data_IF_349391211598
#
_entry.id   IF_349391211598
#
_cell.length_a   1.000
_cell.length_b   1.000
_cell.length_c   1.000
_cell.angle_alpha   90.00
_cell.angle_beta   90.00
_cell.angle_gamma   90.00
#
_symmetry.space_group_name_H-M   'P 1'
#
loop_
_entity.id
_entity.type
_entity.pdbx_description
1 polymer ?
#
# COMPACT_ATOMS: atom_id res chain seq x y z
N UNK A 1 -10.33 11.39 -11.13
CA UNK A 1 -8.72 12.09 -11.13
C UNK A 1 -9.72 13.17 -12.09
N UNK A 2 -9.34 14.13 -11.69
CA UNK A 2 -9.25 15.64 -12.21
C UNK A 2 -7.91 16.47 -13.14
N UNK A 3 -7.25 15.98 -13.94
CA UNK A 3 -5.98 16.55 -14.51
C UNK A 3 -6.39 18.03 -15.06
N UNK A 4 -5.94 18.89 -14.75
CA UNK A 4 -6.33 20.61 -14.92
C UNK A 4 -4.65 21.54 -15.34
N UNK A 5 -4.69 21.72 -16.50
CA UNK A 5 -3.61 22.60 -16.85
C UNK A 5 -3.31 23.82 -16.08
N UNK A 6 -4.34 24.74 -15.91
CA UNK A 6 -4.61 26.00 -14.97
C UNK A 6 -5.04 26.43 -13.72
N UNK A 7 -4.98 26.70 -13.13
CA UNK A 7 -5.98 27.10 -11.60
C UNK A 7 -7.39 27.60 -12.01
N UNK A 8 -7.46 28.69 -13.21
CA UNK A 8 -8.46 29.44 -13.92
C UNK A 8 -9.81 28.00 -14.49
N UNK A 9 -9.21 27.18 -14.68
CA UNK A 9 -9.85 25.77 -15.00
C UNK A 9 -10.84 24.83 -13.59
N UNK A 10 -10.57 25.03 -12.91
CA UNK A 10 -10.55 24.81 -11.66
C UNK A 10 -12.34 25.71 -10.63
N UNK A 11 -12.93 25.29 -11.20
CA UNK A 11 -14.68 25.57 -10.58
C UNK A 11 -14.28 26.16 -9.11
N UNK A 12 -15.10 27.13 -8.86
CA UNK A 12 -15.22 27.56 -7.27
C UNK A 12 -16.00 26.88 -6.81
N UNK A 13 -16.75 25.82 -7.59
CA UNK A 13 -18.44 24.61 -6.73
C UNK A 13 -17.31 23.39 -6.66
N UNK A 14 -16.10 23.55 -7.15
CA UNK A 14 -15.29 22.02 -6.92
C UNK A 14 -14.55 21.81 -5.74
N UNK A 15 -14.75 20.87 -4.79
CA UNK A 15 -13.58 20.72 -3.37
C UNK A 15 -12.83 19.70 -3.60
N UNK A 16 -11.48 19.83 -3.53
CA UNK A 16 -10.63 18.60 -3.82
C UNK A 16 -10.22 18.10 -2.18
N UNK A 17 -10.20 16.90 -1.95
CA UNK A 17 -9.72 16.38 -0.76
C UNK A 17 -7.85 16.44 -0.74
N UNK A 18 -7.37 16.27 -1.98
CA UNK A 18 -5.91 16.30 -2.01
C UNK A 18 -5.83 16.59 -3.53
N UNK A 19 -4.46 17.82 -3.55
CA UNK A 19 -4.10 18.12 -4.82
C UNK A 19 -2.26 17.64 -4.72
N UNK A 20 -1.96 17.47 -6.05
CA UNK A 20 -0.89 16.94 -6.89
C UNK A 20 -0.09 18.42 -7.46
N UNK A 21 0.89 18.79 -6.72
CA UNK A 21 1.15 19.98 -8.02
C UNK A 21 2.47 19.64 -8.20
N UNK A 22 2.64 19.81 -9.76
CA UNK A 22 4.47 19.30 -9.52
C UNK A 22 5.14 20.84 -10.18
N UNK A 23 6.69 20.65 -9.81
CA UNK A 23 7.56 21.58 -9.62
C UNK A 23 7.24 22.59 -10.90
N UNK A 24 7.35 21.86 -12.13
CA UNK A 24 7.29 22.24 -13.45
C UNK A 24 6.14 23.39 -13.64
N UNK A 25 4.98 23.11 -12.45
CA UNK A 25 3.97 24.17 -12.95
C UNK A 25 3.33 24.77 -11.56
N UNK A 26 4.46 25.03 -10.50
CA UNK A 26 3.96 25.91 -9.78
C UNK A 26 4.63 27.25 -10.16
N UNK A 27 3.42 27.83 -9.84
CA UNK A 27 3.43 29.13 -10.26
C UNK A 27 3.31 29.79 -9.14
N UNK A 28 3.26 31.42 -8.54
CA UNK A 28 2.89 31.83 -7.43
C UNK A 28 1.74 32.06 -7.35
N UNK A 29 0.71 31.80 -8.51
CA UNK A 29 -0.72 31.73 -8.70
C UNK A 29 -1.29 30.46 -8.11
N UNK A 30 -0.43 29.40 -8.16
CA UNK A 30 -0.70 27.99 -7.95
C UNK A 30 -0.80 28.63 -6.09
N UNK A 31 0.35 29.00 -5.63
CA UNK A 31 0.05 28.75 -4.23
C UNK A 31 -0.46 30.31 -3.49
N UNK A 32 -1.13 31.44 -4.06
CA UNK A 32 -1.98 31.85 -3.61
C UNK A 32 -3.24 31.29 -3.96
N UNK A 33 -3.83 30.05 -4.66
CA UNK A 33 -4.76 29.40 -5.40
C UNK A 33 -5.32 28.84 -4.06
N UNK A 34 -3.91 28.00 -3.36
CA UNK A 34 -4.01 26.60 -2.45
C UNK A 34 -4.17 27.79 -0.52
N UNK A 35 -3.60 28.77 -0.88
CA UNK A 35 -3.50 29.60 0.53
C UNK A 35 -5.13 30.20 0.36
N UNK A 36 -5.33 30.89 -0.23
CA UNK A 36 -6.48 31.21 0.00
C UNK A 36 -8.01 29.97 -0.41
N UNK A 37 -7.84 29.27 -0.48
CA UNK A 37 -8.59 27.96 -0.69
C UNK A 37 -8.52 26.84 0.68
N UNK A 38 -9.14 26.88 1.98
CA UNK A 38 -8.84 25.51 2.61
C UNK A 38 -8.59 23.97 2.05
N UNK A 39 -7.92 24.19 0.80
CA UNK A 39 -8.10 22.50 0.37
C UNK A 39 -7.71 21.62 1.48
N UNK A 40 -8.07 20.56 0.76
CA UNK A 40 -7.55 19.68 1.66
C UNK A 40 -5.91 19.26 1.47
N UNK A 41 -5.51 18.48 1.69
CA UNK A 41 -3.82 18.17 1.69
C UNK A 41 -3.37 18.27 -0.08
N UNK A 42 -2.26 18.80 0.58
CA UNK A 42 -1.36 19.46 -0.81
C UNK A 42 0.37 18.37 -0.84
N UNK A 43 0.25 18.36 -2.01
CA UNK A 43 1.24 17.42 -2.22
C UNK A 43 2.26 17.87 -3.22
N UNK A 44 3.27 18.42 -3.06
CA UNK A 44 3.93 18.65 -4.08
C UNK A 44 5.51 17.63 -5.00
N UNK A 45 5.35 17.36 -6.17
CA UNK A 45 6.00 16.80 -6.67
C UNK A 45 7.72 17.59 -7.15
N UNK A 46 8.40 16.69 -6.48
CA UNK A 46 9.76 17.44 -7.10
C UNK A 46 10.89 16.39 -6.69
N UNK A 47 11.85 17.30 -8.31
CA UNK A 47 13.65 16.22 -8.33
C UNK A 47 13.88 16.51 -6.86
N UNK A 48 14.07 17.44 -6.35
CA UNK A 48 15.16 17.68 -5.14
C UNK A 48 14.18 17.67 -3.33
N UNK A 49 15.10 17.26 -2.89
CA UNK A 49 14.49 16.88 -1.32
C UNK A 49 14.03 18.30 -0.59
N UNK A 50 13.79 19.49 -1.31
CA UNK A 50 13.79 21.15 -0.88
C UNK A 50 11.93 20.57 -0.54
N UNK A 51 12.10 20.99 1.01
CA UNK A 51 10.32 21.19 1.47
C UNK A 51 9.89 22.27 1.30
N UNK A 52 9.26 22.42 0.14
CA UNK A 52 8.28 24.37 -0.01
C UNK A 52 7.56 24.44 0.69
N UNK A 53 7.32 25.66 1.74
CA UNK A 53 6.64 26.36 2.16
C UNK A 53 5.26 26.17 1.80
N UNK A 54 3.76 26.07 2.20
CA UNK A 54 3.05 26.13 1.35
C UNK A 54 2.40 25.15 1.06
N UNK A 55 2.77 23.61 1.30
CA UNK A 55 2.61 22.16 1.20
C UNK A 55 3.02 21.46 2.01
N UNK A 56 1.66 20.58 2.61
CA UNK A 56 1.94 19.67 3.30
C UNK A 56 2.86 18.25 3.15
N UNK A 57 2.87 17.91 1.94
CA UNK A 57 3.91 16.98 1.69
C UNK A 57 4.54 17.06 0.58
N UNK A 58 6.16 16.57 0.46
CA UNK A 58 6.60 16.90 -0.86
C UNK A 58 7.33 15.56 -1.26
N UNK A 59 6.96 15.35 -2.20
CA UNK A 59 7.14 14.14 -3.10
C UNK A 59 8.46 14.06 -3.79
N UNK A 60 9.37 12.71 -3.86
CA UNK A 60 10.79 12.90 -4.47
C UNK A 60 10.28 12.28 -5.70
N UNK A 61 11.20 12.75 -7.10
CA UNK A 61 10.57 12.35 -8.51
C UNK A 61 11.75 11.76 -8.51
N UNK A 62 11.94 10.25 -9.15
CA UNK A 62 10.80 9.21 -9.41
C UNK A 62 10.71 8.61 -8.15
N UNK A 63 9.21 8.44 -8.22
CA UNK A 63 8.23 7.95 -6.95
C UNK A 63 7.75 6.74 -7.44
N UNK A 64 7.48 5.32 -6.49
CA UNK A 64 6.90 4.37 -6.44
C UNK A 64 5.52 4.39 -6.75
N UNK A 65 4.51 4.13 -7.42
CA UNK A 65 3.06 4.12 -7.53
C UNK A 65 2.49 3.56 -5.73
N UNK A 66 3.92 2.85 -5.19
CA UNK A 66 3.24 2.52 -3.52
C UNK A 66 2.98 3.72 -2.74
N UNK A 67 3.91 4.38 -2.84
CA UNK A 67 4.54 5.96 -2.14
C UNK A 67 2.77 6.92 -2.48
N UNK A 68 2.73 7.32 -3.74
CA UNK A 68 1.11 7.76 -3.91
C UNK A 68 0.02 7.00 -2.91
N UNK A 69 -0.18 5.44 -3.17
CA UNK A 69 -1.49 5.08 -2.22
C UNK A 69 -1.20 5.49 -0.71
N UNK A 70 0.23 5.04 -0.08
CA UNK A 70 0.62 5.66 1.48
C UNK A 70 -0.05 7.12 1.66
N UNK A 71 0.43 7.90 0.52
CA UNK A 71 -0.35 9.55 1.01
C UNK A 71 -2.06 9.27 0.65
N UNK A 72 -2.48 9.00 -0.02
CA UNK A 72 -3.81 8.63 -0.63
C UNK A 72 -4.27 7.91 1.37
N UNK A 73 -3.82 7.23 1.30
CA UNK A 73 -4.48 6.30 2.96
C UNK A 73 -4.23 7.62 3.73
N UNK A 74 -3.06 7.95 3.94
CA UNK A 74 -2.93 9.22 5.17
C UNK A 74 -3.92 10.24 4.82
N UNK A 75 -4.37 10.71 3.63
CA UNK A 75 -5.44 12.03 3.95
C UNK A 75 -6.99 11.75 4.69
N UNK A 76 -7.70 10.33 4.41
CA UNK A 76 -9.20 9.79 5.09
C UNK A 76 -9.14 9.81 6.41
N UNK A 77 -7.67 10.29 7.16
CA UNK A 77 -7.59 10.11 8.41
C UNK A 77 -8.47 11.52 9.71
N UNK A 78 -8.20 12.93 8.54
CA UNK A 78 -8.85 14.01 9.01
C UNK A 78 -9.84 14.53 8.31
N UNK A 79 -10.94 13.05 9.21
CA UNK A 79 -12.53 14.12 9.32
C UNK A 79 -12.18 14.18 10.80
N UNK A 80 -11.78 15.47 10.89
CA UNK A 80 -11.64 15.91 12.37
C UNK A 80 -13.35 15.91 13.06
N UNK A 81 -14.07 15.51 13.75
CA UNK A 81 -15.15 15.20 14.64
C UNK A 81 -15.23 16.64 14.33
N UNK A 82 -16.59 17.17 14.08
CA UNK A 82 -17.69 18.23 14.03
C UNK A 82 -17.49 18.88 15.35
N UNK A 83 -16.58 19.74 16.29
CA UNK A 83 -16.70 20.22 16.88
C UNK A 83 -18.34 20.57 17.53
N UNK A 84 -18.74 20.15 18.22
CA UNK A 84 -20.19 20.21 18.70
C UNK A 84 -20.44 21.78 19.57
N UNK A 85 -20.25 22.80 18.49
CA UNK A 85 -20.88 24.00 19.33
C UNK A 85 -22.26 23.80 20.07
N UNK A 86 -21.97 23.89 21.51
CA UNK A 86 -22.58 23.86 22.22
C UNK A 86 -23.77 25.20 21.82
N UNK A 87 -24.87 25.10 21.86
CA UNK A 87 -26.40 25.81 21.96
C UNK A 87 -27.13 25.31 23.19
N UNK A 88 -27.68 26.77 23.96
CA UNK A 88 -28.55 26.36 25.20
C UNK A 88 -29.21 25.79 25.09
N UNK A 89 -29.38 24.20 26.05
CA UNK A 89 -30.66 23.68 26.26
C UNK A 89 -31.84 24.22 27.35
N UNK A 90 -32.49 24.95 26.29
CA UNK A 90 -33.92 25.85 27.33
C UNK A 90 -34.90 24.86 27.44
N UNK A 91 -34.57 23.77 28.25
CA UNK A 91 -35.30 22.90 28.98
C UNK A 91 -34.54 22.48 30.04
N UNK A 92 -35.59 22.18 31.82
CA UNK A 92 -35.16 22.45 32.74
C UNK A 92 -35.46 20.39 32.79
N UNK A 93 -34.10 19.51 32.97
CA UNK A 93 -34.09 18.19 33.55
C UNK A 93 -34.92 18.23 34.87
N UNK A 94 -36.35 18.05 35.16
CA UNK A 94 -36.61 17.23 36.44
C UNK A 94 -35.58 16.09 37.36
N UNK A 95 -35.04 16.21 38.52
CA UNK A 95 -34.37 15.87 39.35
C UNK A 95 -34.77 13.69 39.01
N UNK A 96 -34.12 13.39 39.11
CA UNK A 96 -34.17 12.33 39.56
C UNK A 96 -32.77 11.47 40.25
N UNK A 97 -31.88 12.11 40.87
CA UNK A 97 -31.93 11.47 42.80
C UNK A 97 -30.91 9.95 42.14
N UNK A 98 -29.20 10.59 42.66
CA UNK A 98 -28.69 9.32 43.30
C UNK A 98 -28.45 7.70 43.20
N UNK A 99 -27.36 7.54 43.27
CA UNK A 99 -26.70 6.39 44.09
C UNK A 99 -24.93 6.32 43.42
N UNK A 100 -24.35 7.05 44.53
CA UNK A 100 -22.79 7.30 44.61
C UNK A 100 -22.74 5.51 45.19
N UNK A 101 -21.71 4.63 45.17
CA UNK A 101 -20.46 4.03 45.82
C UNK A 101 -19.32 4.25 45.30
N UNK A 102 -18.10 4.91 45.99
CA UNK A 102 -17.09 4.80 45.92
C UNK A 102 -16.56 3.62 46.49
N UNK A 103 -16.00 3.09 46.17
CA UNK A 103 -14.96 2.15 46.92
C UNK A 103 -13.76 1.86 45.86
N UNK A 104 -12.30 2.66 46.19
CA UNK A 104 -10.82 2.55 45.78
C UNK A 104 -10.92 1.08 46.09
N UNK A 105 -10.11 0.66 45.06
CA UNK A 105 -8.82 0.04 45.19
C UNK A 105 -7.92 -0.42 43.89
N UNK A 106 -6.82 0.15 44.07
CA UNK A 106 -6.11 -0.70 43.22
C UNK A 106 -5.93 -0.88 41.14
N UNK A 107 -4.86 0.12 40.54
CA UNK A 107 -4.56 0.57 39.44
C UNK A 107 -3.90 -0.94 39.33
N UNK A 108 -3.86 -1.63 37.99
CA UNK A 108 -2.96 -2.16 37.09
C UNK A 108 -2.71 -1.97 35.98
N UNK A 109 -2.09 -0.88 35.93
CA UNK A 109 -1.68 -0.64 34.24
C UNK A 109 -1.64 -1.72 33.37
N UNK A 110 -1.90 -2.44 32.61
CA UNK A 110 -1.35 -3.69 31.82
C UNK A 110 -1.51 -2.86 30.82
N UNK A 111 -0.44 -2.50 30.40
CA UNK A 111 0.56 -2.22 29.04
C UNK A 111 -0.18 -3.31 28.08
N UNK A 112 -0.50 -2.44 26.93
CA UNK A 112 -0.84 -3.14 26.23
C UNK A 112 0.83 -3.58 25.42
N UNK A 113 1.34 -4.35 25.67
CA UNK A 113 2.83 -4.95 24.82
C UNK A 113 2.48 -4.86 23.29
N UNK A 114 2.57 -3.51 22.59
CA UNK A 114 3.48 -3.52 20.96
C UNK A 114 4.22 -4.10 20.82
N UNK A 115 4.71 -4.98 19.74
CA UNK A 115 5.82 -5.26 19.89
C UNK A 115 6.79 -4.04 19.56
N UNK A 116 7.90 -4.00 20.44
CA UNK A 116 8.82 -3.03 20.17
C UNK A 116 9.57 -3.93 19.64
N UNK A 117 9.62 -3.15 18.21
CA UNK A 117 10.53 -2.82 17.18
C UNK A 117 12.07 -2.69 17.66
N UNK A 118 12.76 -3.00 18.08
CA UNK A 118 14.16 -2.58 18.43
C UNK A 118 14.46 -1.41 17.24
N UNK A 119 14.14 -0.16 17.64
CA UNK A 119 14.60 1.09 16.93
C UNK A 119 16.39 0.94 17.64
N UNK A 120 17.50 0.10 16.90
CA UNK A 120 18.57 -0.18 16.89
C UNK A 120 18.66 0.49 15.47
N UNK A 121 19.31 1.32 15.74
CA UNK A 121 20.66 2.17 14.83
C UNK A 121 20.19 1.94 13.43
N UNK A 122 20.12 2.88 12.16
CA UNK A 122 20.29 3.01 11.22
C UNK A 122 21.74 1.91 10.36
N UNK A 123 21.06 0.94 9.71
CA UNK A 123 21.81 0.33 9.17
C UNK A 123 22.34 1.29 7.54
N UNK A 124 23.04 2.30 7.74
CA UNK A 124 24.23 2.82 7.02
C UNK A 124 25.41 1.71 6.42
N UNK A 125 24.71 1.04 5.49
CA UNK A 125 25.60 0.13 4.85
C UNK A 125 25.93 0.75 3.23
N UNK A 126 25.84 2.26 3.51
CA UNK A 126 26.75 2.88 2.40
C UNK A 126 28.50 3.15 3.19
N UNK A 127 28.59 2.26 3.93
CA UNK A 127 30.17 2.53 5.05
C UNK A 127 31.37 1.58 4.86
N UNK A 128 30.74 0.75 3.80
CA UNK A 128 31.87 -0.57 3.66
C UNK A 128 32.79 -0.72 2.92
N UNK A 129 33.20 0.70 2.03
CA UNK A 129 34.30 0.96 0.96
C UNK A 129 34.84 2.78 1.44
N UNK A 130 34.55 3.26 2.19
CA UNK A 130 35.52 4.25 2.94
C UNK A 130 37.05 3.69 3.57
N UNK A 131 37.77 3.05 2.75
CA UNK A 131 39.17 2.93 2.82
C UNK A 131 39.26 3.93 4.01
N UNK A 132 39.93 2.99 5.15
CA UNK A 132 40.69 3.52 6.55
C UNK A 132 41.73 3.90 5.29
N UNK A 133 41.83 5.16 5.20
CA UNK A 133 43.14 6.16 4.90
C UNK A 133 43.60 6.38 6.39
N UNK A 134 44.12 5.63 7.27
CA UNK A 134 45.14 5.77 7.86
C UNK A 134 45.93 6.69 7.27
N UNK A 135 46.58 8.17 7.88
CA UNK A 135 47.00 9.05 7.74
C UNK A 135 48.57 8.08 8.39
N UNK A 136 48.93 7.03 7.74
CA UNK A 136 50.80 6.57 7.70
C UNK A 136 51.52 8.42 7.56
N UNK A 137 52.40 8.51 7.99
CA UNK A 137 53.08 9.75 7.73
C UNK A 137 54.06 10.28 6.85
N UNK A 138 53.82 10.58 6.02
CA UNK A 138 54.71 10.59 4.61
C UNK A 138 55.75 10.03 4.58
N UNK A 139 55.49 8.37 4.29
CA UNK A 139 56.24 7.79 4.08
C UNK A 139 56.70 7.76 3.05
N UNK A 140 57.83 8.31 2.28
CA UNK A 140 58.77 8.41 0.96
C UNK A 140 58.69 6.62 0.53
N UNK A 141 58.41 6.73 -0.34
CA UNK A 141 57.63 5.31 -1.37
C UNK A 141 59.45 4.83 -2.05
N UNK A 142 60.05 3.41 -1.45
CA UNK A 142 61.14 3.41 -2.53
C UNK A 142 61.29 3.52 -3.86
N UNK A 143 61.95 3.51 -4.41
CA UNK A 143 62.23 3.22 -6.14
C UNK A 143 61.79 2.04 -6.63
N UNK A 144 61.30 0.77 -5.58
CA UNK A 144 61.06 -0.49 -5.86
C UNK A 144 59.04 -0.20 -6.04
N UNK A 145 58.46 0.65 -5.22
CA UNK A 145 57.27 0.95 -4.74
C UNK A 145 57.03 1.44 -5.94
N UNK A 146 57.61 2.98 -5.88
CA UNK A 146 57.44 3.27 -7.05
C UNK A 146 57.39 2.90 -8.56
N UNK A 147 58.33 2.21 -9.23
CA UNK A 147 58.40 1.44 -9.92
C UNK A 147 56.95 0.97 -10.44
N UNK A 148 56.97 -0.12 -9.73
CA UNK A 148 55.38 -1.12 -9.11
C UNK A 148 54.27 -0.29 -9.79
N UNK A 149 54.07 1.13 -9.12
CA UNK A 149 53.16 1.67 -9.31
C UNK A 149 53.22 2.14 -10.95
N UNK A 150 54.61 2.41 -10.93
CA UNK A 150 54.61 3.19 -12.57
C UNK A 150 53.81 1.83 -13.72
N UNK A 151 54.25 0.61 -13.12
CA UNK A 151 53.94 -0.50 -13.91
C UNK A 151 51.74 -0.56 -14.14
N UNK A 152 51.55 0.17 -12.83
CA UNK A 152 50.48 -0.38 -12.65
C UNK A 152 49.70 0.87 -13.62
N UNK A 153 50.31 1.98 -13.52
CA UNK A 153 49.51 2.92 -14.24
C UNK A 153 49.62 3.34 -15.97
N UNK A 154 50.48 2.20 -15.92
CA UNK A 154 51.04 2.54 -17.74
C UNK A 154 50.71 0.94 -17.96
N UNK A 155 49.75 0.20 -17.33
CA UNK A 155 48.36 -0.65 -18.12
C UNK A 155 47.39 0.19 -18.67
N UNK A 156 47.69 0.52 -19.85
CA UNK A 156 46.80 1.40 -20.34
C UNK A 156 44.98 1.20 -20.09
N UNK A 157 44.69 2.68 -19.87
CA UNK A 157 42.90 2.78 -19.09
C UNK A 157 41.97 1.70 -20.36
N UNK A 158 42.53 1.19 -21.11
CA UNK A 158 41.77 0.87 -22.30
C UNK A 158 41.69 -0.60 -22.01
N UNK A 159 41.74 -1.40 -21.41
CA UNK A 159 41.54 -2.86 -21.29
C UNK A 159 41.38 -3.53 -19.99
N UNK A 160 40.45 -3.05 -19.27
CA UNK A 160 39.55 -3.29 -18.49
C UNK A 160 38.08 -3.93 -19.40
N UNK A 161 38.16 -5.37 -19.02
CA UNK A 161 36.81 -5.98 -19.63
C UNK A 161 36.24 -5.76 -18.54
N UNK A 162 34.88 -4.79 -18.70
CA UNK A 162 33.74 -5.04 -18.36
C UNK A 162 33.21 -6.28 -17.89
N UNK A 163 33.38 -6.98 -16.76
CA UNK A 163 33.18 -8.13 -16.16
C UNK A 163 31.70 -8.42 -15.87
N UNK A 164 30.96 -7.85 -16.75
CA UNK A 164 29.68 -7.70 -16.62
C UNK A 164 29.20 -7.73 -18.57
N UNK A 165 30.28 -7.95 -18.99
CA UNK A 165 30.00 -7.80 -20.97
C UNK A 165 30.06 -9.10 -21.49
N UNK A 166 31.01 -10.42 -20.89
CA UNK A 166 31.34 -10.97 -21.53
C UNK A 166 30.17 -12.47 -21.07
N UNK A 167 29.45 -12.90 -19.69
CA UNK A 167 28.61 -13.47 -19.87
C UNK A 167 27.45 -12.63 -20.62
N UNK A 168 27.15 -13.45 -21.83
CA UNK A 168 25.98 -12.88 -22.69
C UNK A 168 24.83 -12.90 -22.08
N UNK A 169 24.48 -11.20 -22.32
CA UNK A 169 23.42 -10.81 -21.40
C UNK A 169 21.99 -12.03 -21.25
N UNK A 170 21.79 -12.61 -22.41
CA UNK A 170 20.54 -14.32 -22.40
C UNK A 170 20.55 -14.42 -21.07
N UNK A 171 22.04 -15.06 -20.96
CA UNK A 171 22.63 -15.76 -19.69
C UNK A 171 22.23 -15.30 -18.83
N UNK A 172 22.43 -14.19 -18.14
CA UNK A 172 21.63 -13.92 -16.99
C UNK A 172 20.62 -13.05 -16.91
N UNK A 173 19.85 -13.04 -18.26
CA UNK A 173 18.29 -12.75 -17.97
C UNK A 173 17.78 -14.12 -17.77
N UNK A 174 18.15 -15.28 -18.21
CA UNK A 174 17.80 -16.68 -18.19
C UNK A 174 17.75 -16.88 -16.38
N UNK A 175 18.92 -16.97 -15.71
CA UNK A 175 19.19 -16.82 -14.27
C UNK A 175 18.21 -15.95 -13.98
N UNK A 176 17.94 -15.15 -14.05
CA UNK A 176 16.82 -14.01 -13.32
C UNK A 176 15.15 -14.52 -13.32
N UNK A 177 15.28 -15.11 -14.59
CA UNK A 177 14.06 -15.89 -14.96
C UNK A 177 13.92 -17.24 -13.67
N UNK A 178 14.85 -18.08 -13.94
CA UNK A 178 15.04 -19.60 -13.08
C UNK A 178 14.98 -18.89 -11.53
N UNK A 179 15.41 -17.72 -10.99
CA UNK A 179 15.70 -17.67 -9.91
C UNK A 179 14.21 -17.12 -9.09
N UNK A 180 13.71 -16.43 -10.35
CA UNK A 180 12.00 -15.59 -9.96
C UNK A 180 11.24 -17.40 -10.00
N UNK A 181 11.54 -17.66 -10.77
CA UNK A 181 10.37 -19.02 -11.18
C UNK A 181 10.17 -20.11 -9.91
N UNK A 182 11.66 -20.56 -9.13
CA UNK A 182 11.97 -21.01 -8.59
C UNK A 182 11.18 -20.59 -6.89
N UNK A 183 11.65 -19.76 -6.37
CA UNK A 183 10.81 -18.53 -5.31
C UNK A 183 9.22 -18.80 -5.82
N UNK A 184 8.69 -18.63 -6.72
CA UNK A 184 7.22 -18.79 -7.10
C UNK A 184 6.55 -19.75 -6.79
N UNK A 185 7.50 -21.08 -7.20
CA UNK A 185 7.36 -22.19 -6.45
C UNK A 185 7.65 -22.86 -5.37
N UNK A 186 8.75 -22.22 -4.51
CA UNK A 186 8.76 -21.85 -3.02
C UNK A 186 7.81 -21.66 -2.50
N UNK A 187 7.31 -20.72 -2.86
CA UNK A 187 5.97 -20.04 -2.26
C UNK A 187 4.83 -20.71 -2.37
N UNK A 188 5.00 -21.59 -3.07
CA UNK A 188 3.32 -22.41 -3.73
C UNK A 188 2.24 -22.42 -4.71
N UNK A 189 2.94 -20.96 -5.46
CA UNK A 189 2.54 -20.68 -6.53
C UNK A 189 2.67 -21.50 -8.08
N UNK A 190 1.83 -22.00 -8.40
CA UNK A 190 1.49 -23.12 -9.50
C UNK A 190 2.02 -21.03 -10.87
N UNK A 191 3.20 -21.74 -11.78
CA UNK A 191 3.18 -21.31 -13.12
C UNK A 191 2.47 -22.10 -14.38
N UNK A 192 1.51 -21.62 -14.77
CA UNK A 192 0.86 -22.38 -16.00
C UNK A 192 1.24 -20.76 -16.73
N UNK A 193 1.61 -22.14 -18.18
CA UNK A 193 1.89 -21.69 -18.94
C UNK A 193 0.64 -20.24 -20.15
N UNK A 194 0.38 -19.34 -20.56
CA UNK A 194 -0.38 -18.57 -21.24
C UNK A 194 -1.48 -19.54 -21.72
N UNK A 195 -0.66 -20.01 -22.68
CA UNK A 195 -1.43 -21.40 -23.41
C UNK A 195 -2.11 -22.18 -23.06
N UNK A 196 -1.98 -22.86 -22.05
CA UNK A 196 -3.07 -23.81 -21.10
C UNK A 196 -3.91 -22.97 -20.53
N UNK A 197 -3.82 -21.57 -20.16
CA UNK A 197 -4.88 -20.52 -19.42
C UNK A 197 -6.00 -20.18 -20.79
N UNK A 198 -5.12 -19.95 -21.94
CA UNK A 198 -5.91 -19.74 -23.38
C UNK A 198 -7.12 -20.98 -23.79
N UNK A 199 -5.95 -22.41 -23.62
CA UNK A 199 -7.54 -23.01 -23.94
C UNK A 199 -8.21 -23.62 -22.68
N UNK A 200 -7.84 -23.40 -21.39
CA UNK A 200 -8.97 -23.89 -20.42
C UNK A 200 -10.18 -22.75 -20.84
N UNK A 201 -9.58 -21.24 -20.51
CA UNK A 201 -10.83 -20.20 -21.01
C UNK A 201 -11.37 -20.67 -22.69
N UNK A 202 -10.65 -21.11 -23.43
CA UNK A 202 -11.58 -21.88 -24.76
C UNK A 202 -12.48 -23.12 -24.57
N UNK A 203 -12.11 -24.02 -23.92
CA UNK A 203 -12.57 -24.68 -23.99
C UNK A 203 -13.84 -24.79 -23.15
N UNK A 204 -14.37 -23.57 -22.53
CA UNK A 204 -15.66 -23.53 -21.86
C UNK A 204 -16.58 -22.98 -22.98
N UNK A 205 -16.68 -22.57 -24.11
CA UNK A 205 -17.21 -22.27 -25.44
C UNK A 205 -18.09 -23.58 -26.33
N UNK A 206 -16.97 -24.56 -26.62
CA UNK A 206 -17.22 -25.46 -27.68
C UNK A 206 -16.42 -26.86 -26.92
N UNK A 207 -17.70 -27.79 -26.59
CA UNK A 207 -17.96 -28.85 -26.88
C UNK A 207 -18.44 -30.27 -25.64
N UNK A 208 -19.68 -30.64 -25.76
CA UNK A 208 -20.12 -32.00 -25.25
C UNK A 208 -19.17 -32.91 -24.64
N UNK A 209 -20.26 -32.79 -23.36
CA UNK A 209 -20.45 -33.79 -22.07
C UNK A 209 -19.00 -34.25 -22.09
N UNK A 210 -18.50 -34.38 -20.84
CA UNK A 210 -17.98 -34.88 -19.69
C UNK A 210 -18.70 -34.53 -18.58
N UNK A 211 -19.14 -34.52 -17.91
CA UNK A 211 -20.14 -33.77 -17.04
C UNK A 211 -18.99 -34.28 -15.67
N UNK A 212 -17.99 -33.32 -15.47
CA UNK A 212 -17.11 -32.92 -14.24
C UNK A 212 -18.71 -32.51 -12.76
N UNK A 213 -19.23 -33.51 -12.44
CA UNK A 213 -19.81 -33.21 -11.34
C UNK A 213 -19.60 -31.99 -10.47
N UNK A 214 -19.56 -31.08 -10.68
CA UNK A 214 -19.53 -30.25 -9.73
C UNK A 214 -20.49 -30.84 -8.53
N UNK A 215 -19.11 -30.74 -7.03
CA UNK A 215 -19.94 -31.27 -6.38
C UNK A 215 -21.07 -30.32 -5.09
N UNK A 216 -22.01 -30.44 -5.87
CA UNK A 216 -23.38 -29.96 -5.28
C UNK A 216 -24.09 -30.27 -4.25
N UNK A 217 -23.12 -31.01 -3.25
CA UNK A 217 -23.33 -31.85 -2.60
C UNK A 217 -24.91 -32.35 -2.40
N UNK A 218 -25.66 -32.75 -1.81
CA UNK A 218 -27.15 -33.44 -1.83
C UNK A 218 -28.08 -32.86 -2.80
N UNK A 219 -27.92 -31.62 -3.38
CA UNK A 219 -28.80 -31.03 -4.01
C UNK A 219 -28.29 -31.33 -5.32
N UNK A 220 -29.85 -31.13 -6.58
CA UNK A 220 -29.74 -31.17 -7.64
C UNK A 220 -29.23 -29.68 -8.00
N UNK A 221 -29.29 -29.47 -8.95
CA UNK A 221 -28.78 -28.11 -9.87
C UNK A 221 -29.33 -26.98 -9.72
N UNK A 222 -30.84 -27.49 -10.32
CA UNK A 222 -31.81 -26.93 -10.28
C UNK A 222 -32.15 -26.23 -8.79
N UNK A 223 -31.99 -27.56 -7.82
CA UNK A 223 -32.64 -26.72 -6.39
C UNK A 223 -31.64 -26.32 -5.80
N UNK A 224 -29.92 -26.12 -6.31
CA UNK A 224 -29.51 -25.76 -5.71
C UNK A 224 -29.16 -24.03 -6.28
N UNK A 225 -29.74 -23.90 -7.53
CA UNK A 225 -29.72 -22.20 -7.91
C UNK A 225 -31.00 -21.92 -6.77
N UNK A 226 -32.23 -22.76 -6.78
CA UNK A 226 -33.29 -22.16 -6.21
C UNK A 226 -32.84 -22.22 -4.47
N UNK A 227 -31.89 -22.63 -3.87
CA UNK A 227 -31.52 -22.41 -2.42
C UNK A 227 -30.65 -20.84 -2.37
N UNK A 228 -30.21 -21.10 -3.32
CA UNK A 228 -29.38 -19.77 -3.35
C UNK A 228 -29.96 -18.11 -3.66
N UNK A 229 -30.74 -18.56 -4.69
CA UNK A 229 -31.34 -17.32 -4.67
C UNK A 229 -32.51 -16.77 -3.30
N UNK A 230 -32.85 -17.92 -2.67
CA UNK A 230 -33.81 -17.73 -1.54
C UNK A 230 -32.52 -17.48 -0.24
N UNK A 231 -31.49 -17.70 -0.37
CA UNK A 231 -30.67 -17.59 0.86
C UNK A 231 -29.99 -16.06 0.39
N UNK A 232 -30.18 -15.55 -0.18
CA UNK A 232 -29.98 -13.66 -0.95
C UNK A 232 -30.58 -12.98 -0.27
N UNK A 233 -32.51 -13.64 -0.26
CA UNK A 233 -33.65 -12.83 -0.42
C UNK A 233 -33.36 -12.93 1.37
N UNK A 234 -33.02 -14.13 1.84
CA UNK A 234 -33.28 -13.99 3.15
C UNK A 234 -32.11 -13.69 3.98
N UNK A 235 -30.97 -12.89 3.53
CA UNK A 235 -30.24 -12.46 4.08
C UNK A 235 -30.79 -10.87 3.45
N UNK A 236 -31.08 -10.34 2.86
CA UNK A 236 -31.56 -9.14 2.87
C UNK A 236 -32.54 -8.73 3.72
N UNK A 237 -33.13 -9.67 3.98
CA UNK A 237 -34.62 -9.34 4.98
C UNK A 237 -34.03 -9.44 6.63
N UNK A 238 -32.38 -9.74 6.66
CA UNK A 238 -31.87 -9.81 8.25
C UNK A 238 -32.31 -8.47 8.90
N UNK A 239 -32.47 -8.05 10.15
CA UNK A 239 -32.79 -7.42 11.13
C UNK A 239 -31.21 -7.07 10.98
N UNK A 240 -31.14 -5.01 11.05
CA UNK A 240 -29.56 -4.31 11.21
C UNK A 240 -28.83 -5.41 12.50
N UNK A 241 -29.47 -5.68 13.67
CA UNK A 241 -28.80 -6.15 14.59
C UNK A 241 -28.19 -7.45 13.99
N UNK A 242 -28.62 -7.82 13.64
CA UNK A 242 -28.06 -9.35 13.12
C UNK A 242 -27.10 -8.99 12.02
N UNK A 243 -27.09 -8.15 11.16
CA UNK A 243 -25.90 -7.91 10.06
C UNK A 243 -24.97 -7.47 10.96
N UNK A 244 -25.11 -6.35 12.21
CA UNK A 244 -23.59 -5.87 12.76
C UNK A 244 -23.43 -6.94 13.56
N UNK A 245 -23.78 -8.02 14.13
CA UNK A 245 -23.20 -9.25 14.44
C UNK A 245 -22.52 -10.06 13.48
N UNK A 246 -23.12 -10.17 12.39
CA UNK A 246 -22.28 -10.52 10.98
C UNK A 246 -21.12 -10.07 11.08
N UNK A 247 -20.87 -9.07 10.41
CA UNK A 247 -20.02 -7.85 10.46
C UNK A 247 -18.75 -8.36 11.83
N UNK A 248 -19.09 -8.56 12.30
CA UNK A 248 -18.55 -8.46 13.53
C UNK A 248 -17.90 -9.81 13.78
N UNK A 249 -18.02 -10.98 13.08
CA UNK A 249 -17.51 -11.96 12.60
C UNK A 249 -18.37 -12.88 13.87
N UNK A 250 -19.61 -12.77 14.15
CA UNK A 250 -20.46 -13.65 15.26
C UNK A 250 -20.76 -14.18 14.44
N UNK A 251 -21.26 -15.91 14.36
CA UNK A 251 -21.89 -16.79 13.83
C UNK A 251 -23.83 -16.37 13.91
N UNK A 252 -24.65 -16.31 12.81
CA UNK A 252 -26.26 -16.04 12.71
C UNK A 252 -26.16 -16.82 12.14
N UNK A 253 -27.79 -17.65 12.93
CA UNK A 253 -28.61 -18.72 12.40
C UNK A 253 -30.00 -17.80 10.97
N UNK A 254 -29.44 -18.54 10.26
CA UNK A 254 -30.60 -18.64 9.01
C UNK A 254 -31.37 -19.40 8.50
N UNK A 255 -32.26 -19.36 8.62
CA UNK A 255 -33.54 -20.56 8.55
C UNK A 255 -34.16 -20.43 7.01
N UNK A 256 -33.84 -21.21 5.81
CA UNK A 256 -34.61 -21.37 4.67
C UNK A 256 -35.53 -22.09 4.93
N UNK A 257 -36.94 -21.55 4.20
CA UNK A 257 -37.95 -22.75 3.66
C UNK A 257 -37.71 -22.88 2.45
N UNK A 258 -37.07 -23.77 1.96
CA UNK A 258 -37.26 -24.43 0.34
C UNK A 258 -38.77 -25.16 0.19
N UNK A 259 -39.35 -24.14 -0.93
CA UNK A 259 -40.81 -24.75 -1.16
C UNK A 259 -40.56 -26.24 -2.12
N UNK A 260 -40.64 -26.93 -1.58
CA UNK A 260 -40.38 -28.48 -2.39
C UNK A 260 -41.30 -28.29 -3.42
N UNK A 261 -40.81 -28.57 -4.51
CA UNK A 261 -41.52 -29.21 -6.16
C UNK A 261 -42.15 -30.35 -5.82
N UNK A 262 -43.25 -30.61 -6.12
CA UNK A 262 -44.38 -31.38 -6.72
C UNK A 262 -44.23 -31.82 -7.59
#
# INVERSE_FOLDING_TARGET
MDEVQSVGEIGPENTYDLFFVDDASCTGSVKEFIDSRKTGRTVFLSYDDAAVPGFDITLKKPFLPSQILVLMESVDIVREPEKETKEPVIFPPEEETLSAEETEDSVPTETLSAPVFPLTEEPSVLKENLLEIEQESSRILDRREIEKIKDLLDMDEEEMPSFEEEVAEEILEQRKVDAITAQLISEGLEIVDEKEIVEALHSDSKSKKKKKREDTGPFNPKEFEVLQKQFLKALFKLKPKKIKKLLKGKNVKITLKLKGGN
#
